data_IF_178461530537
#
_entry.id   IF_178461530537
#
_cell.length_a   1.000
_cell.length_b   1.000
_cell.length_c   1.000
_cell.angle_alpha   90.00
_cell.angle_beta   90.00
_cell.angle_gamma   90.00
#
_symmetry.space_group_name_H-M   'P 1'
#
loop_
_entity.id
_entity.type
_entity.pdbx_description
1 polymer ?
#
# COMPACT_ATOMS: atom_id res chain seq x y z
N UNK A 1 0.34 -18.28 4.92
CA UNK A 1 1.92 -17.27 4.67
C UNK A 1 0.97 -16.30 3.57
N UNK A 2 1.29 -15.10 3.51
CA UNK A 2 0.52 -14.03 2.66
C UNK A 2 1.54 -13.72 1.69
N UNK A 3 1.62 -13.81 0.48
CA UNK A 3 2.30 -13.29 -0.27
C UNK A 3 2.24 -11.68 -0.38
N UNK A 4 3.22 -11.28 -1.46
CA UNK A 4 3.37 -9.78 -1.19
C UNK A 4 3.41 -9.46 -2.99
N UNK A 5 3.46 -8.55 -3.14
CA UNK A 5 3.26 -7.97 -4.40
C UNK A 5 4.25 -6.45 -5.05
N UNK A 6 4.82 -6.61 -6.27
CA UNK A 6 5.88 -5.68 -6.29
C UNK A 6 4.85 -4.96 -7.34
N UNK A 7 4.98 -3.80 -7.15
CA UNK A 7 3.93 -2.82 -7.80
C UNK A 7 4.42 -2.34 -9.43
N UNK A 8 5.84 -2.71 -9.36
CA UNK A 8 6.59 -2.31 -10.87
C UNK A 8 5.36 -4.03 -11.57
N UNK A 9 5.35 -4.83 -10.80
CA UNK A 9 4.68 -6.02 -11.55
C UNK A 9 2.95 -6.37 -11.33
N UNK A 10 2.98 -6.12 -10.62
CA UNK A 10 1.41 -6.19 -10.21
C UNK A 10 0.68 -5.25 -9.70
N UNK A 11 0.21 -4.01 -10.40
CA UNK A 11 -0.74 -2.83 -10.14
C UNK A 11 -1.68 -2.83 -9.29
N UNK A 12 -1.61 -2.42 -8.02
CA UNK A 12 -2.88 -2.41 -6.48
C UNK A 12 -3.75 -2.52 -7.41
N UNK A 13 -4.93 -2.82 -6.88
CA UNK A 13 -6.56 -2.20 -7.22
C UNK A 13 -6.81 -0.89 -6.48
N UNK A 14 -7.44 -0.33 -6.94
CA UNK A 14 -8.08 0.93 -6.60
C UNK A 14 -9.23 0.81 -5.84
N UNK A 15 -9.10 1.90 -4.62
CA UNK A 15 -10.17 2.02 -3.67
C UNK A 15 -10.50 1.07 -2.77
N UNK A 16 -9.56 -0.29 -2.70
CA UNK A 16 -9.88 -1.11 -2.01
C UNK A 16 -8.78 -1.09 -0.64
N UNK A 17 -8.51 -1.20 0.87
CA UNK A 17 -7.82 -1.51 1.68
C UNK A 17 -6.62 -2.71 1.38
N UNK A 18 -5.52 -2.12 1.80
CA UNK A 18 -4.71 -2.85 1.38
C UNK A 18 -3.38 -2.95 2.83
N UNK A 19 -2.11 -3.72 2.51
CA UNK A 19 -1.69 -3.47 3.63
C UNK A 19 -0.05 -3.33 2.45
N UNK A 20 0.34 -1.92 2.46
CA UNK A 20 1.20 -1.46 1.59
C UNK A 20 2.99 -1.53 2.91
N UNK A 21 4.06 -1.67 2.31
CA UNK A 21 5.62 -1.62 3.25
C UNK A 21 5.82 -0.18 2.92
N UNK A 22 5.91 0.49 4.25
CA UNK A 22 5.89 1.52 4.15
C UNK A 22 7.44 1.95 4.58
N UNK A 23 8.31 2.35 3.55
CA UNK A 23 9.60 2.69 3.80
C UNK A 23 10.20 3.61 4.82
N UNK A 24 9.59 4.98 4.97
CA UNK A 24 9.91 5.74 6.00
C UNK A 24 9.20 5.41 7.12
N UNK A 25 8.80 4.41 7.65
CA UNK A 25 8.72 3.43 9.12
C UNK A 25 9.22 2.20 8.91
N UNK A 26 9.62 1.96 7.84
CA UNK A 26 10.20 0.48 7.64
C UNK A 26 9.17 -0.55 8.29
N UNK A 27 7.70 -0.66 8.06
CA UNK A 27 6.80 -1.33 8.34
C UNK A 27 5.82 -1.24 7.60
N UNK A 28 4.45 -2.61 7.57
CA UNK A 28 3.76 -2.35 6.68
C UNK A 28 2.03 -1.46 7.76
N UNK A 29 1.68 -0.99 6.59
CA UNK A 29 0.65 -0.18 7.27
C UNK A 29 -0.65 -0.10 6.01
N UNK A 30 -1.83 0.21 6.76
CA UNK A 30 -2.89 0.13 6.16
C UNK A 30 -2.93 1.40 5.42
N UNK A 31 -3.32 0.74 3.93
CA UNK A 31 -4.01 1.94 2.86
C UNK A 31 -4.50 1.58 1.83
N UNK A 32 -4.57 2.70 1.21
CA UNK A 32 -5.70 2.41 0.06
C UNK A 32 -5.14 3.21 -1.34
N UNK A 33 -5.19 2.97 -2.33
CA UNK A 33 -4.39 3.61 -3.39
C UNK A 33 -5.94 4.31 -3.98
N UNK A 34 -6.24 5.20 -4.29
CA UNK A 34 -7.14 6.25 -4.87
C UNK A 34 -6.96 6.57 -6.23
N UNK A 35 -5.74 5.98 -7.00
CA UNK A 35 -5.53 5.87 -8.67
C UNK A 35 -4.32 6.94 -8.74
N UNK A 36 -4.07 7.72 -7.47
CA UNK A 36 -2.98 8.89 -7.81
C UNK A 36 -1.68 8.57 -6.85
N UNK A 37 -2.85 8.41 -5.36
CA UNK A 37 -1.64 8.63 -3.69
C UNK A 37 -2.18 7.13 -3.38
N UNK A 38 -1.45 6.88 -2.09
CA UNK A 38 -1.77 6.10 -1.13
C UNK A 38 -2.50 6.68 0.03
N UNK A 39 -3.22 6.33 1.01
CA UNK A 39 -3.80 7.03 1.57
C UNK A 39 -4.14 6.07 3.00
N UNK A 40 -3.43 6.84 4.28
CA UNK A 40 -3.78 5.72 5.51
C UNK A 40 -5.75 5.95 5.61
N UNK A 41 -5.75 5.14 6.88
CA UNK A 41 -6.98 5.13 7.48
C UNK A 41 -7.16 6.47 7.68
N UNK A 42 -6.47 7.66 8.11
CA UNK A 42 -6.81 8.55 8.08
C UNK A 42 -7.34 10.15 7.68
N UNK A 43 -6.96 9.22 6.05
CA UNK A 43 -7.06 10.03 4.93
C UNK A 43 -5.42 10.80 4.68
N UNK A 44 -4.51 10.80 5.51
CA UNK A 44 -3.88 11.59 4.89
C UNK A 44 -2.43 10.87 3.47
N UNK A 45 -1.96 11.12 3.34
CA UNK A 45 -1.17 10.70 2.45
C UNK A 45 0.15 9.89 2.81
N UNK A 46 0.31 8.37 2.34
CA UNK A 46 1.53 7.69 2.54
C UNK A 46 2.85 8.26 2.19
N UNK A 47 3.29 9.53 2.58
CA UNK A 47 5.14 9.78 1.48
C UNK A 47 5.75 8.91 1.88
N UNK A 48 6.72 8.94 0.78
CA UNK A 48 7.66 8.19 0.31
C UNK A 48 7.00 6.87 -0.58
N UNK A 49 7.81 6.26 -1.23
CA UNK A 49 7.79 5.36 -2.17
C UNK A 49 7.09 4.29 -1.46
N UNK A 50 6.42 3.62 -1.76
CA UNK A 50 5.56 2.08 -1.77
C UNK A 50 6.02 1.30 -3.09
N UNK A 51 6.45 0.43 -2.88
CA UNK A 51 6.88 -0.54 -3.28
C UNK A 51 6.08 -2.26 -3.96
N UNK A 52 5.60 -2.49 -2.12
CA UNK A 52 4.98 -3.86 -2.26
C UNK A 52 3.77 -3.26 -1.52
N UNK A 53 2.76 -4.20 -1.47
CA UNK A 53 1.21 -4.50 -1.35
C UNK A 53 0.80 -5.73 -1.05
N UNK A 54 -0.12 -6.60 -0.14
CA UNK A 54 -0.58 -7.24 0.01
C UNK A 54 -2.28 -7.13 0.37
N UNK A 55 -2.54 -8.41 0.41
CA UNK A 55 -3.88 -7.89 0.80
C UNK A 55 -4.10 -8.45 2.28
N UNK A 56 -5.37 -8.17 2.90
CA UNK A 56 -5.31 -7.81 4.25
C UNK A 56 -6.31 -9.36 4.73
N UNK A 57 -5.59 -10.25 5.48
CA UNK A 57 -5.49 -11.08 6.17
C UNK A 57 -6.33 -10.85 7.31
#
# INVERSE_FOLDING_TARGET
>A
MSAYHNIAHVPPPVAVWLEVFWWGENCWVTARFDGEHWRDELGRIVRGPVIYWREIQ
#
